data_IF_834728478750
#
_entry.id   IF_834728478750
#
_cell.length_a   1.000
_cell.length_b   1.000
_cell.length_c   1.000
_cell.angle_alpha   90.00
_cell.angle_beta   90.00
_cell.angle_gamma   90.00
#
_symmetry.space_group_name_H-M   'P 1'
#
loop_
_entity.id
_entity.type
_entity.pdbx_description
1 polymer ?
#
# COMPACT_ATOMS: atom_id res chain seq x y z
N UNK A 1 -2.92 -4.10 -8.19
CA UNK A 1 -4.23 -3.92 -7.58
C UNK A 1 -3.62 -2.27 -7.32
N UNK A 2 -2.54 -1.97 -6.97
CA UNK A 2 -2.49 -0.54 -7.08
C UNK A 2 -1.28 0.25 -8.29
N UNK A 3 -0.77 -0.24 -9.02
CA UNK A 3 -0.09 0.18 -10.64
C UNK A 3 -1.14 0.90 -11.16
N UNK A 4 -2.85 0.46 -11.34
CA UNK A 4 -3.47 0.94 -11.96
C UNK A 4 -3.66 2.14 -11.80
N UNK A 5 -3.55 3.07 -10.36
CA UNK A 5 -3.43 4.55 -10.17
C UNK A 5 -1.81 5.41 -10.60
N UNK A 6 -0.90 4.21 -10.62
CA UNK A 6 0.20 4.66 -11.18
C UNK A 6 1.28 4.16 -10.77
N UNK A 7 2.61 4.50 -11.27
CA UNK A 7 3.97 3.86 -11.11
C UNK A 7 4.29 4.13 -9.02
N UNK A 8 4.74 2.74 -8.95
CA UNK A 8 5.00 2.70 -7.40
C UNK A 8 6.65 2.49 -7.27
N UNK A 9 6.64 3.98 -6.15
CA UNK A 9 8.40 3.67 -6.04
C UNK A 9 8.72 2.69 -4.76
N UNK A 10 7.97 2.28 -3.83
CA UNK A 10 8.33 1.96 -2.85
C UNK A 10 7.23 0.82 -2.16
N UNK A 11 7.73 -0.09 -1.11
CA UNK A 11 6.20 -0.90 -1.04
C UNK A 11 6.60 -1.24 0.50
N UNK A 12 6.53 -1.54 1.40
CA UNK A 12 6.68 -2.12 3.07
C UNK A 12 5.57 -2.70 3.83
N UNK A 13 5.42 -4.02 3.90
CA UNK A 13 4.50 -4.24 5.18
C UNK A 13 5.29 -4.32 6.28
N UNK A 14 4.51 -3.86 7.30
CA UNK A 14 4.91 -3.74 8.99
C UNK A 14 4.44 -5.63 9.53
N UNK A 15 5.53 -6.11 9.69
CA UNK A 15 5.43 -7.29 10.12
C UNK A 15 5.94 -7.09 11.90
N UNK A 16 5.26 -8.24 12.62
CA UNK A 16 5.95 -8.69 14.09
C UNK A 16 7.35 -8.93 14.28
N UNK A 17 8.45 -8.31 15.23
CA UNK A 17 9.04 -8.51 15.13
C UNK A 17 10.03 -10.05 15.17
N UNK A 18 8.96 -10.13 16.32
CA UNK A 18 9.00 -11.89 17.04
C UNK A 18 8.92 -12.65 16.12
N UNK A 19 7.67 -13.03 15.34
CA UNK A 19 7.43 -13.89 14.88
C UNK A 19 7.10 -13.98 13.29
N UNK A 20 7.69 -12.36 12.56
CA UNK A 20 7.51 -12.31 11.52
C UNK A 20 6.89 -12.23 10.54
N UNK A 21 5.03 -11.93 11.02
CA UNK A 21 3.79 -12.15 10.49
C UNK A 21 3.59 -10.75 10.35
N UNK A 22 2.96 -10.63 9.28
CA UNK A 22 2.23 -9.51 9.35
C UNK A 22 1.17 -9.01 10.13
N UNK A 23 1.28 -7.30 10.78
CA UNK A 23 0.27 -6.89 11.83
C UNK A 23 -0.86 -6.41 11.27
N UNK A 24 -0.91 -7.06 9.60
CA UNK A 24 -2.34 -6.78 9.03
C UNK A 24 -2.04 -4.98 8.24
N UNK A 25 -1.30 -4.36 8.18
CA UNK A 25 -1.07 -3.57 7.55
C UNK A 25 0.54 -2.75 6.86
N UNK A 26 0.47 -1.98 5.89
CA UNK A 26 1.91 -1.07 5.32
C UNK A 26 1.59 -0.10 4.58
N UNK A 27 2.86 0.28 3.93
CA UNK A 27 2.68 1.33 3.31
C UNK A 27 3.30 1.11 2.36
N UNK A 28 2.82 1.98 1.06
CA UNK A 28 3.69 2.26 -0.25
C UNK A 28 3.66 3.64 -0.83
N UNK A 29 4.10 4.20 -1.31
CA UNK A 29 4.78 5.30 -1.84
C UNK A 29 4.52 5.23 -3.20
N UNK A 30 4.17 6.01 -3.84
CA UNK A 30 4.14 6.40 -5.52
C UNK A 30 5.27 7.37 -5.86
N UNK A 31 5.77 7.61 -7.00
CA UNK A 31 6.35 7.99 -8.16
C UNK A 31 5.70 9.77 -7.80
N UNK A 32 4.33 9.65 -8.28
CA UNK A 32 4.22 10.78 -8.36
C UNK A 32 2.78 11.30 -7.28
N UNK A 33 2.37 12.44 -6.79
CA UNK A 33 1.05 12.35 -6.19
C UNK A 33 0.11 12.73 -6.48
N UNK A 34 -0.11 12.60 -7.82
CA UNK A 34 -1.28 12.63 -8.71
C UNK A 34 -2.01 11.23 -8.27
N UNK A 35 -0.93 9.67 -8.16
CA UNK A 35 -1.08 8.48 -8.44
C UNK A 35 -1.64 8.33 -7.26
N UNK A 36 -1.31 8.78 -6.35
CA UNK A 36 -1.59 8.45 -4.69
C UNK A 36 -2.80 9.24 -4.36
N UNK A 37 -3.21 9.96 -5.16
CA UNK A 37 -4.49 10.84 -5.08
C UNK A 37 -5.57 9.85 -5.66
N UNK A 38 -5.29 9.14 -6.68
CA UNK A 38 -5.81 8.23 -7.79
C UNK A 38 -6.56 7.12 -6.56
N UNK A 39 -5.65 6.81 -6.19
CA UNK A 39 -5.60 5.83 -5.03
C UNK A 39 -6.21 5.79 -4.16
N UNK A 40 -6.09 7.09 -3.36
CA UNK A 40 -6.97 7.69 -2.25
C UNK A 40 -8.52 7.55 -3.02
N UNK A 41 -9.16 8.01 -4.19
CA UNK A 41 -10.21 8.35 -4.47
C UNK A 41 -11.09 6.86 -4.74
N UNK A 42 -10.14 5.58 -4.03
CA UNK A 42 -10.32 4.60 -4.19
C UNK A 42 -10.26 3.73 -3.16
N UNK A 43 -10.45 4.35 -1.56
CA UNK A 43 -9.94 3.92 -0.60
C UNK A 43 -9.90 2.30 0.03
N UNK A 44 -11.16 1.38 -0.88
CA UNK A 44 -11.20 0.01 -0.42
C UNK A 44 -10.86 -0.46 -1.66
N UNK A 45 -9.68 -1.33 -1.67
CA UNK A 45 -9.47 -2.38 -2.91
C UNK A 45 -9.56 -3.69 -2.13
N UNK A 46 -9.86 -4.84 -2.86
CA UNK A 46 -10.15 -6.10 -2.20
C UNK A 46 -8.06 -6.83 -3.06
N UNK A 47 -8.00 -7.58 -2.17
CA UNK A 47 -6.88 -8.00 -2.29
C UNK A 47 -6.80 -9.62 -1.18
N UNK A 48 -6.58 -10.81 -1.92
CA UNK A 48 -6.63 -11.86 -1.73
C UNK A 48 -8.42 -12.04 -1.04
N UNK A 49 -9.06 -11.78 -1.61
CA UNK A 49 -10.11 -11.45 -1.14
C UNK A 49 -10.81 -10.85 -0.30
N UNK A 50 -10.08 -9.83 0.65
CA UNK A 50 -10.23 -9.03 1.82
C UNK A 50 -10.17 -7.74 1.02
N UNK A 51 -11.26 -7.17 1.75
CA UNK A 51 -11.39 -5.30 1.93
C UNK A 51 -9.77 -4.89 2.41
N UNK A 52 -8.97 -4.32 1.54
CA UNK A 52 -8.09 -3.28 2.51
C UNK A 52 -8.66 -1.88 2.48
N UNK A 53 -7.89 -1.17 3.50
CA UNK A 53 -7.97 0.03 3.41
C UNK A 53 -6.80 1.01 3.21
N UNK A 54 -7.17 1.89 1.91
CA UNK A 54 -6.26 2.89 1.71
C UNK A 54 -6.15 4.03 2.26
N UNK A 55 -5.25 4.49 2.48
CA UNK A 55 -5.43 6.24 3.39
C UNK A 55 -3.97 6.94 3.13
N UNK A 56 -4.01 8.25 3.65
CA UNK A 56 -2.45 9.01 3.57
C UNK A 56 -2.28 8.62 4.62
N UNK A 57 -0.81 7.87 4.38
CA UNK A 57 0.13 7.75 5.46
C UNK A 57 0.07 9.02 6.55
N UNK A 58 -0.42 8.73 7.69
CA UNK A 58 -0.17 9.97 8.27
C UNK A 58 1.72 9.88 9.22
N UNK A 59 2.28 11.34 8.62
CA UNK A 59 3.50 10.90 9.36
C UNK A 59 3.75 12.07 10.55
N UNK A 60 4.33 10.52 11.53
CA UNK A 60 4.18 10.63 12.77
C UNK A 60 4.98 11.77 13.24
N UNK A 61 5.95 11.52 12.60
CA UNK A 61 7.09 12.90 12.70
C UNK A 61 8.85 12.26 12.35
N UNK A 62 9.10 13.20 11.54
CA UNK A 62 10.67 13.42 10.71
C UNK A 62 10.58 13.42 9.05
N UNK A 63 9.59 14.07 8.48
CA UNK A 63 9.93 15.03 7.06
C UNK A 63 9.27 16.29 7.05
N UNK A 64 9.71 17.60 6.94
CA UNK A 64 8.93 18.41 6.41
C UNK A 64 9.58 18.82 4.61
N UNK A 65 9.05 17.43 4.12
CA UNK A 65 9.53 17.67 3.08
C UNK A 65 8.03 17.29 1.89
N UNK A 66 7.13 18.38 1.64
CA UNK A 66 6.41 18.62 0.76
C UNK A 66 5.27 17.82 -0.25
N UNK A 67 6.31 16.47 -0.63
CA UNK A 67 5.54 15.86 -1.72
C UNK A 67 5.69 14.46 -1.07
N UNK A 68 6.67 13.87 -0.54
CA UNK A 68 6.76 12.38 -0.18
C UNK A 68 5.58 11.88 0.58
N UNK A 69 5.13 13.08 1.93
CA UNK A 69 4.06 12.67 2.72
C UNK A 69 2.58 12.38 1.99
N UNK A 70 2.61 13.16 0.63
CA UNK A 70 1.17 13.40 -0.31
C UNK A 70 0.96 12.18 -1.23
N UNK A 71 2.42 11.55 -1.31
CA UNK A 71 2.64 9.76 -1.87
C UNK A 71 2.75 8.72 -1.30
N UNK A 72 2.85 9.06 -0.25
CA UNK A 72 2.93 7.94 0.60
C UNK A 72 1.44 7.48 1.26
N UNK A 73 0.85 6.37 0.87
CA UNK A 73 -0.51 5.61 1.24
C UNK A 73 0.34 4.63 2.70
N UNK A 74 -1.05 4.54 3.47
CA UNK A 74 -1.44 3.15 4.50
C UNK A 74 -2.22 2.72 3.68
N UNK A 75 -1.75 1.15 4.16
CA UNK A 75 -2.72 0.13 3.37
C UNK A 75 -3.48 -0.70 4.47
N UNK A 76 -4.43 -0.40 5.17
CA UNK A 76 -4.72 -1.40 6.10
C UNK A 76 -5.43 -2.63 6.05
N UNK A 77 -5.88 -3.33 7.19
CA UNK A 77 -6.56 -4.56 6.95
C UNK A 77 -6.27 -5.58 5.72
N UNK A 78 -4.78 -5.93 5.83
CA UNK A 78 -3.89 -6.75 5.10
C UNK A 78 -4.16 -8.16 5.67
N UNK A 79 -4.15 -9.40 4.84
CA UNK A 79 -4.27 -10.42 5.16
C UNK A 79 -2.76 -10.67 6.35
N UNK A 80 -2.50 -11.29 7.46
CA UNK A 80 -1.29 -11.86 8.33
C UNK A 80 -0.08 -13.18 7.35
N UNK A 81 -1.17 -13.40 6.31
CA UNK A 81 -0.13 -14.07 4.78
C UNK A 81 0.64 -12.87 4.31
N UNK A 82 -0.15 -11.66 4.26
CA UNK A 82 0.91 -10.89 2.94
C UNK A 82 2.09 -10.07 3.56
N UNK A 83 3.38 -10.60 3.00
CA UNK A 83 4.70 -10.00 2.92
C UNK A 83 5.19 -8.68 2.28
N UNK A 84 6.25 -8.18 2.45
CA UNK A 84 6.82 -7.13 1.71
C UNK A 84 6.84 -8.11 0.66
N UNK A 85 7.40 -9.25 0.19
CA UNK A 85 7.21 -9.23 -1.41
C UNK A 85 6.08 -9.80 -1.75
N UNK A 86 5.03 -10.32 -1.21
CA UNK A 86 3.45 -10.19 -1.36
C UNK A 86 2.66 -8.65 -2.28
N UNK A 87 3.23 -7.73 -1.41
CA UNK A 87 3.19 -6.17 -1.34
C UNK A 87 4.17 -5.84 -2.58
N UNK A 88 5.17 -6.33 -3.03
CA UNK A 88 5.99 -5.76 -4.22
C UNK A 88 5.43 -6.62 -5.55
N UNK A 89 4.66 -7.48 -5.31
CA UNK A 89 4.23 -8.27 -6.15
C UNK A 89 2.94 -7.67 -6.96
N UNK A 90 2.04 -7.37 -5.85
CA UNK A 90 0.57 -6.49 -6.04
C UNK A 90 1.07 -5.27 -6.47
N UNK A 91 1.95 -4.41 -6.00
CA UNK A 91 2.70 -2.93 -6.85
C UNK A 91 3.53 -3.71 -8.42
N UNK A 92 4.14 -4.41 -8.31
CA UNK A 92 4.89 -4.96 -9.49
C UNK A 92 4.42 -5.66 -10.46
N UNK A 93 3.60 -6.86 -10.40
CA UNK A 93 2.72 -7.92 -11.15
C UNK A 93 1.60 -7.42 -11.98
N UNK A 94 1.68 -7.12 -13.08
CA UNK A 94 0.26 -7.03 -14.08
C UNK A 94 -0.29 -8.33 -14.19
N UNK A 95 -1.59 -8.37 -13.66
CA UNK A 95 -1.98 -9.60 -13.59
C UNK A 95 -1.97 -10.22 -12.50
N UNK A 96 -3.12 -10.35 -10.96
CA UNK A 96 -4.45 -10.89 -11.64
C UNK A 96 -5.38 -10.64 -10.04
N UNK A 97 -5.91 -9.18 -10.28
CA UNK A 97 -7.39 -8.83 -9.89
C UNK A 97 -7.88 -9.80 -10.29
N UNK A 98 -8.72 -10.78 -9.55
CA UNK A 98 -10.13 -11.45 -9.64
C UNK A 98 -11.15 -10.65 -9.07
N UNK A 99 -11.90 -9.47 -10.33
CA UNK A 99 -12.85 -8.73 -9.95
C UNK A 99 -14.07 -9.97 -10.20
N UNK A 100 -14.59 -9.67 -8.49
CA UNK A 100 -16.04 -10.68 -9.01
C UNK A 100 -16.86 -9.48 -8.76
#
# INVERSE_FOLDING_TARGET
AFKVYGEIEDGNVIVYENTQKSRGFGYILYKDVKSAQKALSVPSKLIDGRQTLCMLARDEGKSKTSDTSLRRLYIGNLSPEVTDGMLHDYVGSLGDIEEC
#
